data_IF_117549674304
#
_entry.id   IF_117549674304
#
_cell.length_a   1.000
_cell.length_b   1.000
_cell.length_c   1.000
_cell.angle_alpha   90.00
_cell.angle_beta   90.00
_cell.angle_gamma   90.00
#
_symmetry.space_group_name_H-M   'P 1'
#
loop_
_entity.id
_entity.type
_entity.pdbx_description
1 polymer ?
#
# COMPACT_ATOMS: atom_id res chain seq x y z
N UNK A 1 -17.10 18.74 -4.36
CA UNK A 1 -17.29 19.78 -3.31
C UNK A 1 -16.56 19.01 -2.16
N UNK A 2 -16.51 17.44 -2.16
CA UNK A 2 -16.06 16.94 -1.19
C UNK A 2 -14.41 16.52 -1.94
N UNK A 3 -14.26 16.37 -2.77
CA UNK A 3 -12.71 15.82 -3.58
C UNK A 3 -11.61 17.28 -3.22
N UNK A 4 -12.37 17.99 -3.54
CA UNK A 4 -10.95 19.15 -3.41
C UNK A 4 -11.05 19.54 -1.62
N UNK A 5 -11.57 19.38 -0.78
CA UNK A 5 -11.36 19.33 0.73
C UNK A 5 -10.54 17.57 0.84
N UNK A 6 -10.97 16.92 0.14
CA UNK A 6 -10.10 15.42 0.07
C UNK A 6 -8.55 15.72 -0.43
N UNK A 7 -8.77 16.23 -1.37
CA UNK A 7 -6.65 16.39 -2.11
C UNK A 7 -5.91 17.58 -1.21
N UNK A 8 -6.91 18.30 -0.63
CA UNK A 8 -6.34 19.46 0.60
C UNK A 8 -5.70 19.00 1.85
N UNK A 9 -6.44 18.13 1.71
CA UNK A 9 -6.42 17.41 3.62
C UNK A 9 -5.11 16.34 3.17
N UNK A 10 -5.00 15.75 2.19
CA UNK A 10 -4.10 14.44 2.09
C UNK A 10 -2.87 15.04 1.65
N UNK A 11 -2.64 16.47 0.80
CA UNK A 11 -1.49 17.24 0.64
C UNK A 11 -0.92 17.66 1.73
N UNK A 12 -1.61 18.17 3.14
CA UNK A 12 -1.11 18.77 4.51
C UNK A 12 -0.28 17.37 4.92
N UNK A 13 -1.09 16.73 5.16
CA UNK A 13 -1.02 15.32 5.53
C UNK A 13 0.30 14.62 4.95
N UNK A 14 0.63 14.56 3.95
CA UNK A 14 2.01 14.16 3.02
C UNK A 14 3.13 15.05 3.10
N UNK A 15 2.73 16.75 3.12
CA UNK A 15 4.12 17.20 3.55
C UNK A 15 4.48 17.22 5.18
N UNK A 16 3.52 16.47 6.28
CA UNK A 16 4.15 16.30 7.12
C UNK A 16 4.65 15.36 7.25
N UNK A 17 4.40 13.91 6.56
CA UNK A 17 4.90 12.65 6.60
C UNK A 17 6.52 13.18 5.65
N UNK A 18 6.44 13.72 4.65
CA UNK A 18 7.94 14.67 4.02
C UNK A 18 8.91 15.31 5.17
N UNK A 19 8.33 16.01 5.81
CA UNK A 19 9.25 16.67 6.97
C UNK A 19 9.50 15.25 7.81
N UNK A 20 9.18 14.28 8.77
CA UNK A 20 8.99 13.13 9.37
C UNK A 20 10.28 12.56 8.50
N UNK A 21 9.73 11.98 7.42
CA UNK A 21 10.99 11.29 6.47
C UNK A 21 12.10 12.02 6.57
N UNK A 22 12.17 13.04 6.41
CA UNK A 22 13.70 13.58 6.12
C UNK A 22 14.51 13.09 7.51
N UNK A 23 14.04 12.51 8.73
CA UNK A 23 14.11 11.71 9.90
C UNK A 23 14.82 10.89 10.15
N UNK A 24 13.10 10.04 9.62
CA UNK A 24 13.43 8.30 9.43
C UNK A 24 13.82 8.12 8.51
N UNK A 25 13.93 8.27 7.55
CA UNK A 25 14.65 7.83 6.21
C UNK A 25 16.25 8.18 6.09
N UNK A 26 16.57 9.25 6.87
CA UNK A 26 18.49 9.19 6.82
C UNK A 26 19.74 8.71 6.49
N UNK A 27 18.58 7.55 7.25
CA UNK A 27 19.81 5.82 6.58
C UNK A 27 19.43 5.50 5.14
N UNK A 28 17.95 5.61 4.15
CA UNK A 28 18.31 5.29 3.39
C UNK A 28 17.72 6.09 2.27
N UNK A 29 19.15 6.63 1.60
CA UNK A 29 18.55 7.59 0.09
C UNK A 29 18.01 7.68 -0.54
N UNK A 30 17.40 8.83 -1.18
CA UNK A 30 16.65 8.07 -2.25
C UNK A 30 17.63 7.90 -3.47
N UNK A 31 17.53 7.40 -4.41
CA UNK A 31 17.74 7.19 -5.34
C UNK A 31 16.79 7.99 -6.88
N UNK A 32 17.77 8.11 -7.92
CA UNK A 32 16.82 8.81 -9.17
C UNK A 32 16.13 7.15 -10.30
N UNK A 33 15.09 7.50 -10.90
CA UNK A 33 14.78 6.59 -11.92
C UNK A 33 16.12 6.23 -12.79
N UNK A 34 16.21 5.30 -12.85
CA UNK A 34 17.54 4.45 -13.76
C UNK A 34 17.51 4.71 -15.48
N UNK A 35 15.73 4.43 -15.68
CA UNK A 35 15.04 4.75 -16.80
C UNK A 35 13.65 5.62 -17.10
N UNK A 36 14.63 6.86 -17.02
CA UNK A 36 13.31 7.88 -17.23
C UNK A 36 12.95 7.86 -18.72
N UNK A 37 13.32 7.17 -19.90
CA UNK A 37 12.55 7.09 -21.21
C UNK A 37 12.27 5.41 -21.52
N UNK A 38 12.38 4.68 -20.11
CA UNK A 38 11.91 3.34 -20.13
C UNK A 38 12.55 2.35 -21.62
N UNK A 39 13.77 2.49 -21.18
CA UNK A 39 14.21 1.72 -22.30
C UNK A 39 15.83 1.18 -21.83
N UNK A 40 14.99 0.25 -20.31
CA UNK A 40 15.59 -0.57 -19.87
C UNK A 40 16.80 -1.33 -20.68
N UNK A 41 18.06 -1.97 -21.07
CA UNK A 41 18.49 -3.21 -21.42
C UNK A 41 17.79 -3.98 -21.07
N UNK A 42 18.34 -5.65 -22.09
CA UNK A 42 17.46 -6.82 -21.52
C UNK A 42 18.64 -6.90 -20.34
N UNK A 43 19.66 -6.87 -20.40
CA UNK A 43 20.63 -7.62 -19.52
C UNK A 43 20.12 -7.10 -17.45
N UNK A 44 19.02 -6.10 -17.60
CA UNK A 44 18.83 -5.34 -16.29
C UNK A 44 17.56 -6.29 -15.61
N UNK A 45 16.82 -7.05 -16.60
CA UNK A 45 15.90 -8.27 -16.64
C UNK A 45 16.33 -9.02 -15.56
N UNK A 46 17.14 -9.30 -15.51
CA UNK A 46 17.86 -10.49 -15.28
C UNK A 46 19.32 -9.56 -13.43
N UNK A 47 18.96 -8.98 -13.23
CA UNK A 47 19.77 -8.03 -12.19
C UNK A 47 19.39 -7.29 -11.06
N UNK A 48 19.87 -7.31 -10.11
CA UNK A 48 19.25 -6.93 -9.07
C UNK A 48 21.05 -6.41 -8.56
N UNK A 49 21.07 -4.54 -8.61
CA UNK A 49 22.53 -4.16 -8.20
C UNK A 49 22.49 -4.04 -6.99
N UNK A 50 21.59 -3.74 -6.34
CA UNK A 50 21.43 -3.00 -4.71
C UNK A 50 20.23 -2.92 -4.01
N UNK A 51 19.56 -4.18 -3.80
CA UNK A 51 18.36 -5.16 -3.25
C UNK A 51 18.06 -3.61 -2.20
N UNK A 52 18.94 -3.71 -1.10
CA UNK A 52 18.97 -3.13 -0.13
C UNK A 52 18.51 -1.57 0.17
N UNK A 53 18.72 -0.96 -0.67
CA UNK A 53 17.63 0.31 -0.98
C UNK A 53 16.22 0.41 -0.79
N UNK A 54 15.56 -0.96 -1.04
CA UNK A 54 13.85 -0.68 -1.41
C UNK A 54 13.79 -0.62 0.37
N UNK A 55 14.11 -0.66 1.23
CA UNK A 55 14.18 -0.48 2.70
C UNK A 55 13.75 0.96 3.03
N UNK A 56 14.22 2.02 2.22
CA UNK A 56 13.47 2.96 2.20
C UNK A 56 12.21 3.24 2.41
N UNK A 57 11.19 1.88 1.61
CA UNK A 57 10.16 1.86 2.25
C UNK A 57 9.35 1.01 3.49
N UNK A 58 10.31 0.60 4.41
CA UNK A 58 9.96 0.78 5.65
C UNK A 58 9.97 1.78 6.37
N UNK A 59 11.01 2.86 5.96
CA UNK A 59 11.82 4.04 6.65
C UNK A 59 10.30 5.23 6.12
N UNK A 60 9.71 5.40 5.04
CA UNK A 60 8.39 5.81 4.70
C UNK A 60 7.59 5.57 5.80
N UNK A 61 7.14 4.29 5.78
CA UNK A 61 6.25 3.38 6.70
C UNK A 61 6.33 4.19 8.05
N UNK A 62 7.41 4.30 8.54
CA UNK A 62 7.78 4.72 9.99
C UNK A 62 7.60 6.32 9.97
N UNK A 63 7.26 6.86 9.27
CA UNK A 63 7.03 8.54 8.64
C UNK A 63 5.65 8.43 9.35
N UNK A 64 5.11 7.63 8.39
CA UNK A 64 3.55 7.69 8.22
C UNK A 64 3.04 6.69 9.37
N UNK A 65 3.86 5.85 10.09
CA UNK A 65 3.39 5.36 11.56
C UNK A 65 3.41 6.86 12.16
N UNK A 66 4.09 7.43 12.84
CA UNK A 66 4.74 8.96 13.88
C UNK A 66 3.43 9.92 13.26
N UNK A 67 3.04 10.37 11.93
CA UNK A 67 2.24 11.42 11.45
C UNK A 67 0.45 11.21 11.80
N UNK A 68 0.08 9.83 11.53
CA UNK A 68 -0.88 9.78 11.86
C UNK A 68 -1.29 8.91 13.49
N UNK A 69 0.04 8.40 13.97
CA UNK A 69 -0.49 8.54 15.80
C UNK A 69 -0.41 9.73 16.17
N UNK A 70 0.80 10.90 15.89
CA UNK A 70 0.76 12.52 16.36
C UNK A 70 -0.13 13.17 16.17
N UNK A 71 -1.12 12.62 14.92
CA UNK A 71 -2.52 13.51 14.73
C UNK A 71 -3.70 12.75 15.63
N UNK A 72 -3.83 11.76 16.26
CA UNK A 72 -4.42 10.90 16.89
C UNK A 72 -5.03 10.69 15.65
N UNK A 73 -5.32 10.03 14.30
CA UNK A 73 -5.99 8.99 13.97
C UNK A 73 -5.36 7.68 13.61
N UNK A 74 -4.79 7.15 14.18
CA UNK A 74 -3.93 6.08 14.43
C UNK A 74 -3.53 5.97 15.59
N UNK A 75 -3.32 4.42 16.07
CA UNK A 75 -2.05 3.73 16.95
C UNK A 75 -1.73 2.64 16.23
N UNK A 76 -0.79 2.05 16.48
CA UNK A 76 0.86 1.23 15.89
C UNK A 76 0.39 0.04 17.13
N UNK A 77 0.15 -1.38 16.25
CA UNK A 77 -0.27 -2.90 17.15
C UNK A 77 1.14 -3.29 15.73
N UNK A 78 1.51 -4.25 16.31
CA UNK A 78 2.45 -5.35 15.86
C UNK A 78 2.22 -6.38 16.07
N UNK A 79 1.25 -7.23 16.12
CA UNK A 79 1.03 -8.48 16.56
C UNK A 79 2.65 -9.41 15.90
N UNK A 80 2.42 -11.09 16.80
CA UNK A 80 3.22 -11.52 16.36
C UNK A 80 3.17 -12.68 14.83
N UNK A 81 2.01 -12.63 14.38
CA UNK A 81 1.62 -12.90 13.71
C UNK A 81 0.31 -12.08 12.59
N UNK A 82 -0.05 -12.32 11.42
CA UNK A 82 -1.13 -11.96 10.79
C UNK A 82 -1.41 -12.86 9.94
N UNK A 83 -2.94 -12.84 9.65
CA UNK A 83 -3.58 -14.29 8.66
C UNK A 83 -4.42 -12.44 7.88
N UNK A 84 -3.52 -13.46 6.63
CA UNK A 84 -3.88 -13.04 5.10
C UNK A 84 -4.89 -13.42 4.73
N UNK A 85 -6.17 -12.94 3.85
CA UNK A 85 -7.22 -13.61 3.16
C UNK A 85 -6.22 -14.07 1.79
N UNK A 86 -6.14 -15.56 1.65
CA UNK A 86 -5.18 -15.86 0.03
C UNK A 86 -5.48 -14.64 -0.77
N UNK A 87 -4.65 -14.34 -1.54
CA UNK A 87 -4.66 -13.91 -2.89
C UNK A 87 -4.27 -14.24 -3.56
N UNK A 88 -5.16 -14.44 -4.76
CA UNK A 88 -4.84 -15.85 -6.12
C UNK A 88 -3.81 -14.76 -7.17
N UNK A 89 -3.19 -13.76 -6.90
CA UNK A 89 -2.15 -12.88 -7.76
C UNK A 89 -0.81 -12.65 -6.66
N UNK A 90 -0.90 -12.12 -5.49
CA UNK A 90 0.11 -11.59 -5.00
C UNK A 90 0.48 -12.48 -4.04
N UNK A 91 1.55 -13.21 -3.80
CA UNK A 91 2.35 -13.73 -2.57
C UNK A 91 1.94 -13.42 -1.36
N UNK A 92 2.27 -13.97 -0.60
CA UNK A 92 2.37 -13.99 0.94
C UNK A 92 3.43 -14.59 1.13
N UNK A 93 4.53 -13.54 1.55
CA UNK A 93 6.19 -14.16 1.85
C UNK A 93 6.04 -14.38 3.46
N UNK A 94 5.53 -13.86 4.12
CA UNK A 94 5.39 -13.63 5.72
C UNK A 94 6.42 -12.62 5.88
N UNK A 95 6.68 -12.16 7.55
CA UNK A 95 7.00 -11.14 7.71
C UNK A 95 6.69 -10.72 9.08
N UNK A 96 7.20 -9.39 9.34
CA UNK A 96 6.67 -8.68 10.62
C UNK A 96 5.51 -7.94 10.27
N UNK A 97 4.14 -8.04 10.76
CA UNK A 97 3.02 -7.12 10.70
C UNK A 97 2.99 -6.26 11.70
N UNK A 98 3.04 -4.22 10.94
CA UNK A 98 2.42 -3.49 11.37
C UNK A 98 0.99 -3.23 11.27
N UNK A 99 0.07 -2.74 12.15
CA UNK A 99 -0.91 -2.67 12.24
C UNK A 99 -1.29 -0.89 12.74
N UNK A 100 -1.58 0.13 11.56
CA UNK A 100 -2.10 0.96 11.78
C UNK A 100 -3.52 0.99 11.55
N UNK A 101 -3.78 1.25 13.15
CA UNK A 101 -5.38 1.01 13.93
C UNK A 101 -6.22 2.11 13.69
N UNK A 102 -7.29 2.55 13.11
CA UNK A 102 -7.26 4.15 13.08
C UNK A 102 -8.25 4.05 14.68
N UNK A 103 -8.70 4.89 14.65
CA UNK A 103 -9.13 5.93 15.74
C UNK A 103 -10.72 6.06 15.68
N UNK A 104 -10.92 6.03 14.45
CA UNK A 104 -11.99 6.54 13.97
C UNK A 104 -13.19 5.28 13.77
N UNK A 105 -13.96 5.07 13.85
CA UNK A 105 -15.30 3.89 14.32
C UNK A 105 -15.77 3.47 12.87
N UNK A 106 -15.74 1.86 12.55
CA UNK A 106 -15.74 1.91 11.21
C UNK A 106 -14.62 1.43 9.92
N UNK A 107 -13.81 2.63 10.53
CA UNK A 107 -12.85 2.55 9.38
C UNK A 107 -11.64 1.12 9.44
N UNK A 108 -10.67 1.36 8.27
CA UNK A 108 -10.13 0.12 8.40
C UNK A 108 -8.86 0.19 8.47
N UNK A 109 -8.04 -0.98 9.23
CA UNK A 109 -6.59 -0.53 9.51
C UNK A 109 -6.03 -0.98 8.37
N UNK A 110 -5.08 -0.20 8.17
CA UNK A 110 -3.93 -0.04 7.15
C UNK A 110 -3.10 -1.21 7.43
N UNK A 111 -2.12 -2.37 7.00
CA UNK A 111 -1.84 -3.22 7.14
C UNK A 111 -0.40 -2.90 6.45
N UNK A 112 0.48 -3.00 7.04
CA UNK A 112 1.89 -3.75 5.98
C UNK A 112 2.74 -4.58 7.10
N UNK A 113 3.50 -5.30 6.15
CA UNK A 113 4.23 -6.70 6.67
C UNK A 113 5.51 -6.28 5.80
N UNK A 114 6.41 -6.46 6.51
CA UNK A 114 7.88 -6.19 6.34
C UNK A 114 8.15 -7.55 6.17
N UNK A 115 8.69 -7.64 4.71
CA UNK A 115 8.79 -9.03 4.32
C UNK A 115 10.33 -9.35 3.26
N UNK A 116 10.53 -10.56 2.95
CA UNK A 116 11.68 -10.65 2.05
C UNK A 116 11.42 -11.41 0.87
N UNK A 117 11.72 -11.27 -0.31
CA UNK A 117 11.65 -12.12 -1.56
C UNK A 117 13.34 -12.37 -1.61
N UNK A 118 13.72 -13.78 -1.10
CA UNK A 118 15.59 -13.98 -0.77
C UNK A 118 15.93 -12.62 -0.35
N UNK A 119 17.06 -11.74 -0.64
CA UNK A 119 18.06 -10.40 -0.37
C UNK A 119 17.08 -9.61 -0.64
N UNK A 120 16.01 -9.94 -1.30
CA UNK A 120 15.02 -8.30 -2.01
C UNK A 120 13.98 -8.10 -0.71
N UNK A 121 14.22 -6.94 -0.01
CA UNK A 121 13.13 -6.19 1.15
C UNK A 121 11.91 -5.91 0.20
N UNK A 122 11.03 -6.31 1.06
CA UNK A 122 9.38 -6.13 0.44
C UNK A 122 8.92 -5.74 1.49
N UNK A 123 7.45 -5.10 1.20
CA UNK A 123 6.82 -4.83 1.97
C UNK A 123 5.32 -4.77 1.07
N UNK A 124 4.43 -5.90 2.03
CA UNK A 124 3.41 -5.87 1.61
C UNK A 124 2.44 -5.15 2.58
N UNK A 125 1.32 -4.75 1.51
CA UNK A 125 0.19 -3.81 1.90
C UNK A 125 -1.15 -3.81 1.63
N UNK A 126 -1.76 -3.64 2.67
CA UNK A 126 -3.24 -4.27 3.01
C UNK A 126 -4.32 -3.77 3.84
N UNK A 127 -5.70 -3.68 3.85
CA UNK A 127 -6.38 -3.51 4.29
C UNK A 127 -7.22 -4.60 5.44
N UNK A 128 -7.73 -3.79 6.81
CA UNK A 128 -8.53 -5.09 7.04
C UNK A 128 -9.54 -4.29 7.89
N UNK A 129 -10.63 -4.70 7.95
CA UNK A 129 -11.74 -4.42 8.55
C UNK A 129 -11.98 -4.85 9.72
N UNK A 130 -12.99 -4.39 10.72
CA UNK A 130 -13.32 -4.97 12.45
C UNK A 130 -12.93 -6.54 12.31
N UNK A 131 -12.49 -7.31 12.72
CA UNK A 131 -13.07 -8.98 12.84
C UNK A 131 -13.06 -9.31 11.69
N UNK A 132 -12.22 -9.12 10.83
CA UNK A 132 -11.89 -10.13 9.14
C UNK A 132 -10.72 -10.06 9.20
N UNK A 133 -9.87 -11.17 8.25
CA UNK A 133 -8.60 -11.23 8.11
C UNK A 133 -7.93 -10.18 7.13
N UNK A 134 -6.79 -9.81 6.93
CA UNK A 134 -6.30 -8.62 6.25
C UNK A 134 -6.15 -9.21 4.60
N UNK A 135 -6.56 -8.01 3.79
CA UNK A 135 -6.29 -8.28 2.77
C UNK A 135 -5.60 -7.57 2.12
N UNK A 136 -4.29 -8.03 1.22
CA UNK A 136 -3.44 -8.26 0.23
C UNK A 136 -4.09 -7.05 -0.29
N UNK A 137 -3.54 -5.58 -0.66
CA UNK A 137 -4.10 -4.71 -1.96
C UNK A 137 -2.89 -4.58 -3.00
N UNK A 138 -1.38 -4.49 -2.58
CA UNK A 138 -0.47 -4.56 -3.28
C UNK A 138 0.96 -5.09 -2.34
N UNK A 139 1.89 -5.33 -3.23
CA UNK A 139 3.51 -5.89 -2.68
C UNK A 139 4.50 -5.05 -3.45
N UNK A 140 5.30 -4.25 -3.01
CA UNK A 140 6.22 -3.03 -2.72
C UNK A 140 7.65 -3.68 -2.75
N UNK A 141 8.95 -3.79 -3.38
CA UNK A 141 8.30 -3.38 -4.99
C UNK A 141 8.06 -4.41 -5.79
N UNK A 142 6.73 -4.21 -6.58
CA UNK A 142 6.17 -5.41 -7.39
C UNK A 142 7.49 -6.55 -8.21
N UNK A 143 8.55 -5.83 -8.71
CA UNK A 143 9.66 -6.54 -9.36
C UNK A 143 10.93 -5.71 -8.31
N UNK A 144 11.57 -6.87 -8.33
CA UNK A 144 12.57 -5.86 -7.64
C UNK A 144 14.25 -6.05 -9.28
N UNK A 145 13.78 -6.53 -10.39
CA UNK A 145 14.95 -6.40 -11.16
C UNK A 145 15.11 -4.88 -11.10
N UNK A 146 16.60 -4.75 -11.66
CA UNK A 146 16.82 -3.46 -12.20
C UNK A 146 16.38 -2.80 -13.05
N UNK A 147 15.66 -3.36 -14.53
CA UNK A 147 14.82 -2.66 -15.45
C UNK A 147 13.54 -2.67 -15.04
N UNK A 148 12.76 -2.82 -14.19
CA UNK A 148 11.51 -2.37 -13.48
C UNK A 148 11.91 -1.06 -12.44
N UNK A 149 13.14 -1.04 -12.20
CA UNK A 149 13.10 0.47 -11.02
C UNK A 149 12.83 1.54 -11.71
N UNK A 150 12.29 2.11 -11.15
CA UNK A 150 11.81 3.68 -11.39
C UNK A 150 11.97 4.85 -10.73
N UNK A 151 13.11 4.49 -9.66
CA UNK A 151 13.60 5.41 -8.61
C UNK A 151 12.83 5.21 -7.08
N UNK A 152 13.24 6.08 -6.51
CA UNK A 152 13.02 6.08 -5.34
C UNK A 152 11.38 6.99 -5.37
N UNK A 153 11.57 7.87 -6.05
CA UNK A 153 10.43 8.77 -5.50
C UNK A 153 9.06 8.42 -5.94
N UNK A 154 9.25 7.08 -6.96
CA UNK A 154 8.32 6.44 -7.61
C UNK A 154 7.47 5.45 -6.59
N UNK A 155 8.63 4.56 -5.99
CA UNK A 155 7.99 3.81 -4.90
C UNK A 155 7.74 4.46 -4.11
N UNK A 156 8.05 5.23 -3.29
CA UNK A 156 7.66 6.59 -2.43
C UNK A 156 6.09 6.69 -2.38
N UNK A 157 5.57 7.51 -3.69
CA UNK A 157 4.60 8.11 -4.62
C UNK A 157 3.21 6.71 -3.81
N UNK A 158 4.01 5.53 -4.66
CA UNK A 158 3.11 4.42 -4.64
C UNK A 158 2.67 3.87 -3.38
N UNK A 159 3.31 3.73 -2.21
CA UNK A 159 3.57 3.43 -0.97
C UNK A 159 2.17 4.72 -0.34
N UNK A 160 2.70 6.17 -0.03
CA UNK A 160 1.45 6.96 0.21
C UNK A 160 0.07 7.21 -0.56
N UNK A 161 -0.21 6.42 -1.98
CA UNK A 161 -0.73 6.71 -2.47
C UNK A 161 -1.67 5.05 -2.41
N UNK A 162 -1.01 4.30 -1.93
CA UNK A 162 -1.59 3.29 -0.55
C UNK A 162 -2.41 3.56 0.73
N UNK A 163 -1.78 4.33 1.45
CA UNK A 163 -1.98 4.80 2.99
C UNK A 163 -3.49 5.79 2.25
N UNK A 164 -3.02 6.58 1.51
CA UNK A 164 -4.37 7.43 1.43
C UNK A 164 -5.36 6.89 0.65
N UNK A 165 -5.27 5.92 0.14
CA UNK A 165 -6.83 5.25 -0.29
C UNK A 165 -7.05 4.63 0.93
N UNK A 166 -6.28 4.04 2.03
CA UNK A 166 -7.10 3.33 2.75
C UNK A 166 -7.44 3.99 3.99
N UNK A 167 -6.74 5.46 4.21
CA UNK A 167 -7.29 6.76 4.97
C UNK A 167 -8.71 7.21 4.60
N UNK A 168 -8.66 7.53 3.25
CA UNK A 168 -10.31 8.09 2.25
C UNK A 168 -11.32 7.03 2.97
N UNK A 169 -11.04 5.47 3.47
CA UNK A 169 -11.99 4.78 2.95
C UNK A 169 -12.99 4.04 2.14
N UNK A 170 -14.04 4.12 2.10
CA UNK A 170 -14.78 3.28 1.41
C UNK A 170 -14.78 2.01 0.87
N UNK A 171 -15.04 1.70 -0.29
CA UNK A 171 -14.84 0.26 -0.78
C UNK A 171 -13.18 0.29 -1.63
N UNK A 172 -12.43 -0.20 -1.00
CA UNK A 172 -11.21 -0.51 -1.32
C UNK A 172 -10.51 -1.65 -2.07
N UNK A 173 -11.39 -2.87 -1.94
CA UNK A 173 -11.23 -4.07 -2.50
C UNK A 173 -12.65 -4.59 -2.65
N UNK A 174 -12.84 -5.51 -3.57
CA UNK A 174 -13.36 -6.24 -4.30
C UNK A 174 -13.25 -7.47 -5.31
N UNK A 175 -12.84 -8.84 -4.62
CA UNK A 175 -12.44 -9.55 -4.73
C UNK A 175 -13.46 -10.85 -5.27
N UNK A 176 -13.67 -11.96 -5.90
CA UNK A 176 -14.35 -13.09 -6.44
C UNK A 176 -13.68 -13.81 -7.59
N UNK A 177 -13.13 -14.90 -6.88
CA UNK A 177 -12.38 -15.92 -6.98
C UNK A 177 -10.88 -15.43 -8.02
N UNK A 178 -10.55 -15.59 -9.03
CA UNK A 178 -9.53 -14.95 -9.89
C UNK A 178 -9.73 -13.32 -10.28
N UNK A 179 -10.75 -12.55 -10.35
CA UNK A 179 -11.28 -11.13 -10.10
C UNK A 179 -11.53 -10.37 -9.13
N UNK A 180 -10.52 -9.15 -9.33
CA UNK A 180 -10.41 -7.88 -8.48
C UNK A 180 -11.23 -7.08 -9.01
N UNK A 181 -11.62 -6.02 -8.22
CA UNK A 181 -10.95 -4.65 -8.30
C UNK A 181 -11.07 -3.60 -7.31
N UNK A 182 -9.81 -2.97 -7.48
CA UNK A 182 -9.09 -2.50 -6.46
C UNK A 182 -9.26 -1.11 -6.33
N UNK A 183 -9.43 0.08 -5.70
CA UNK A 183 -9.33 1.76 -5.51
C UNK A 183 -8.24 2.07 -5.63
N UNK A 184 -7.60 2.32 -6.28
CA UNK A 184 -6.04 3.76 -5.93
C UNK A 184 -6.74 5.21 -5.95
N UNK A 185 -5.28 5.67 -5.69
CA UNK A 185 -5.71 7.09 -5.18
C UNK A 185 -6.76 8.24 -6.35
N UNK A 186 -5.85 7.32 -7.37
CA UNK A 186 -6.42 8.72 -8.66
C UNK A 186 -7.45 7.43 -9.20
N UNK A 187 -8.34 6.45 -8.73
CA UNK A 187 -8.78 5.82 -9.67
C UNK A 187 -9.17 4.37 -9.29
N UNK A 188 -8.83 3.32 -10.03
CA UNK A 188 -8.88 2.01 -9.45
C UNK A 188 -8.14 1.12 -10.67
N UNK A 189 -8.03 -0.06 -10.26
CA UNK A 189 -7.24 -1.50 -10.81
C UNK A 189 -8.36 -2.67 -10.90
N UNK A 190 -8.07 -3.17 -12.26
CA UNK A 190 -9.05 -4.15 -12.19
C UNK A 190 -8.18 -5.71 -13.01
N UNK A 191 -8.21 -7.19 -12.95
CA UNK A 191 -8.04 -8.04 -13.11
C UNK A 191 -9.01 -8.97 -13.46
N UNK A 192 -8.64 -10.07 -14.12
CA UNK A 192 -9.46 -11.55 -14.49
C UNK A 192 -10.51 -10.75 -15.27
N UNK A 193 -10.71 -9.64 -15.54
CA UNK A 193 -11.78 -9.58 -16.37
C UNK A 193 -13.17 -8.82 -15.06
N UNK A 194 -12.45 -8.52 -14.24
CA UNK A 194 -13.93 -7.77 -13.59
C UNK A 194 -14.60 -6.63 -13.44
N UNK A 195 -15.59 -6.22 -13.03
CA UNK A 195 -16.46 -5.33 -13.54
C UNK A 195 -15.87 -3.91 -12.17
N UNK A 196 -15.59 -2.83 -12.72
CA UNK A 196 -15.08 -1.63 -12.06
C UNK A 196 -16.22 -0.96 -11.48
N UNK A 197 -17.47 -1.47 -11.51
CA UNK A 197 -19.31 -1.00 -10.66
C UNK A 197 -18.90 -1.57 -9.77
N UNK A 198 -18.46 -2.88 -9.39
CA UNK A 198 -18.32 -3.27 -7.83
C UNK A 198 -17.96 -2.53 -6.63
N UNK A 199 -16.81 -1.90 -7.27
CA UNK A 199 -16.38 -0.95 -6.23
C UNK A 199 -17.46 0.39 -5.70
N UNK A 200 -18.60 0.86 -7.14
CA UNK A 200 -19.65 1.36 -6.61
C UNK A 200 -20.86 0.92 -6.23
N UNK A 201 -21.35 -0.42 -6.57
CA UNK A 201 -22.36 -1.12 -5.97
C UNK A 201 -21.27 -2.90 -5.68
N UNK A 202 -20.80 -3.40 -4.66
CA UNK A 202 -20.06 -4.41 -4.18
C UNK A 202 -21.72 -5.46 -4.05
N UNK A 203 -22.41 -5.15 -4.00
CA UNK A 203 -23.63 -6.32 -4.16
C UNK A 203 -24.06 -6.74 -5.72
N UNK A 204 -23.60 -6.27 -6.33
CA UNK A 204 -23.03 -6.66 -7.92
C UNK A 204 -22.10 -8.20 -8.16
N UNK A 205 -21.44 -7.86 -7.18
CA UNK A 205 -20.18 -9.13 -7.12
C UNK A 205 -20.70 -10.18 -7.28
N UNK A 206 -19.99 -11.42 -7.57
CA UNK A 206 -20.60 -12.91 -7.37
C UNK A 206 -20.82 -13.06 -5.91
N UNK A 207 -22.02 -14.08 -5.56
CA UNK A 207 -22.22 -14.11 -4.12
C UNK A 207 -20.51 -14.61 -3.58
N UNK A 208 -20.54 -14.55 -2.31
CA UNK A 208 -19.41 -15.29 -1.73
C UNK A 208 -18.15 -14.57 -1.98
N UNK A 209 -18.23 -13.23 -2.41
CA UNK A 209 -16.96 -12.23 -3.24
C UNK A 209 -16.25 -11.43 -1.46
N UNK A 210 -15.41 -11.53 -2.00
CA UNK A 210 -14.42 -10.75 -0.39
C UNK A 210 -14.99 -9.05 -0.88
N UNK A 211 -15.17 -8.78 -0.27
CA UNK A 211 -15.77 -6.90 0.13
C UNK A 211 -15.02 -6.62 1.25
N UNK A 212 -13.65 -5.44 1.02
CA UNK A 212 -13.12 -4.94 1.64
C UNK A 212 -13.41 -3.44 1.81
N UNK A 213 -13.99 -2.74 2.72
CA UNK A 213 -15.26 -1.56 2.99
C UNK A 213 -14.91 -1.17 4.30
N UNK A 214 -14.72 0.43 4.72
CA UNK A 214 -14.53 0.90 5.77
C UNK A 214 -14.90 2.14 5.78
N UNK A 215 -15.46 3.02 6.86
CA UNK A 215 -14.89 4.70 7.28
C UNK A 215 -14.19 5.24 6.63
N UNK A 216 -14.15 6.25 6.00
CA UNK A 216 -12.66 7.44 6.33
C UNK A 216 -12.30 7.51 7.67
N UNK A 217 -10.59 7.89 7.93
CA UNK A 217 -10.20 7.65 9.43
C UNK A 217 -10.83 9.32 9.72
N UNK A 218 -11.05 10.40 8.88
CA UNK A 218 -11.71 11.76 9.29
C UNK A 218 -13.58 11.81 8.82
#
# INVERSE_FOLDING_TARGET
>A
MDDDRDRAWAVDLLAEVDRTFARTGAATPGWPDPWPERDAPQAAYSRVTDPGRHRILDARLAAWEEVLVDRGLARVERPEALTWVPSPRLPQLGGQPTLLVPTAPGALTFVAVSAAAGDLPVLEVGARAPDTGAALLDVHPACGCDACDSGSADLLQVLDASVLTVVRGGVVLVRAGRREVARTWDGWAASGVADPAWLGDPTAAPEGALVVRGAPWL
#
